data_IF_072038155263
#
_entry.id   IF_072038155263
#
_cell.length_a   1.000
_cell.length_b   1.000
_cell.length_c   1.000
_cell.angle_alpha   90.00
_cell.angle_beta   90.00
_cell.angle_gamma   90.00
#
_symmetry.space_group_name_H-M   'P 1'
#
loop_
_entity.id
_entity.type
_entity.pdbx_description
1 polymer ?
#
# COMPACT_ATOMS: atom_id res chain seq x y z
N UNK A 1 -21.87 -9.56 -4.44
CA UNK A 1 -21.35 -10.70 -3.71
C UNK A 1 -21.57 -10.05 -2.62
N UNK A 2 -22.59 -9.83 -1.28
CA UNK A 2 -22.78 -9.02 -0.56
C UNK A 2 -21.69 -9.33 0.66
N UNK A 3 -20.69 -8.65 0.95
CA UNK A 3 -19.33 -8.79 1.80
C UNK A 3 -20.55 -8.90 2.81
N UNK A 4 -21.43 -8.33 3.48
CA UNK A 4 -21.72 -8.34 5.07
C UNK A 4 -22.24 -9.93 5.23
N UNK A 5 -22.50 -10.88 4.35
CA UNK A 5 -22.73 -12.05 4.58
C UNK A 5 -21.49 -13.16 5.29
N UNK A 6 -20.57 -12.76 4.62
CA UNK A 6 -19.10 -13.64 4.91
C UNK A 6 -17.94 -13.21 5.99
N UNK A 7 -18.42 -12.15 6.38
CA UNK A 7 -17.76 -11.47 7.39
C UNK A 7 -18.29 -11.72 8.83
N UNK A 8 -17.98 -13.16 9.38
CA UNK A 8 -18.45 -12.99 10.26
C UNK A 8 -17.05 -12.63 11.87
N UNK A 9 -17.50 -11.85 12.75
CA UNK A 9 -16.47 -11.37 13.52
C UNK A 9 -15.55 -12.90 13.80
N UNK A 10 -14.11 -12.76 13.88
CA UNK A 10 -13.40 -13.74 14.78
C UNK A 10 -14.08 -14.30 15.41
N UNK A 11 -13.98 -15.59 15.91
CA UNK A 11 -14.27 -15.86 17.22
C UNK A 11 -13.73 -15.48 18.27
N UNK A 12 -14.27 -14.93 19.64
CA UNK A 12 -13.93 -14.83 21.00
C UNK A 12 -13.20 -16.08 21.48
N UNK A 13 -12.61 -15.81 21.75
CA UNK A 13 -11.52 -17.41 22.41
C UNK A 13 -12.03 -18.69 23.00
N UNK A 14 -13.39 -18.66 23.42
CA UNK A 14 -14.34 -19.24 24.34
C UNK A 14 -15.69 -19.60 23.10
N UNK A 15 -15.85 -19.10 21.79
CA UNK A 15 -16.96 -19.16 20.96
C UNK A 15 -17.05 -20.27 20.20
N UNK A 16 -17.55 -21.48 19.87
CA UNK A 16 -17.90 -22.13 18.92
C UNK A 16 -18.41 -21.43 17.68
N UNK A 17 -17.57 -20.72 17.05
CA UNK A 17 -18.20 -20.13 15.57
C UNK A 17 -17.55 -21.03 14.51
N UNK A 18 -18.43 -20.78 13.63
CA UNK A 18 -18.10 -21.46 11.84
C UNK A 18 -17.11 -20.28 11.39
N UNK A 19 -16.05 -20.73 10.97
CA UNK A 19 -15.36 -19.93 10.06
C UNK A 19 -15.87 -19.99 8.38
N UNK A 20 -16.16 -18.99 7.99
CA UNK A 20 -16.77 -18.92 6.77
C UNK A 20 -15.54 -19.28 5.70
N UNK A 21 -15.45 -20.63 5.27
CA UNK A 21 -14.81 -20.95 4.01
C UNK A 21 -15.04 -20.34 2.92
N UNK A 22 -14.34 -19.10 2.35
CA UNK A 22 -14.30 -18.70 1.55
C UNK A 22 -13.21 -19.04 0.71
N UNK A 23 -13.37 -18.83 -0.78
CA UNK A 23 -11.65 -18.82 -1.72
C UNK A 23 -11.19 -17.73 -0.73
N UNK A 24 -9.89 -18.51 -0.30
CA UNK A 24 -8.98 -17.15 0.31
C UNK A 24 -8.34 -16.31 -1.01
N UNK A 25 -8.34 -14.54 -0.49
CA UNK A 25 -7.74 -13.94 -1.53
C UNK A 25 -6.39 -14.19 -1.82
N UNK A 26 -5.93 -13.96 -3.09
CA UNK A 26 -4.61 -13.88 -3.31
C UNK A 26 -4.31 -12.38 -3.75
N UNK A 27 -2.80 -12.01 -3.38
CA UNK A 27 -2.14 -11.44 -3.94
C UNK A 27 -2.02 -10.47 -5.47
N UNK A 28 -2.16 -11.96 -6.24
CA UNK A 28 -2.45 -12.11 -7.65
C UNK A 28 -3.47 -11.95 -8.08
N UNK A 29 -4.55 -11.42 -7.74
CA UNK A 29 -5.61 -11.52 -8.00
C UNK A 29 -5.85 -9.43 -7.66
N UNK A 30 -6.58 -8.99 -8.72
CA UNK A 30 -7.16 -7.55 -8.60
C UNK A 30 -7.22 -6.88 -7.30
N UNK A 31 -7.05 -6.05 -6.87
CA UNK A 31 -7.67 -5.56 -5.89
C UNK A 31 -8.85 -4.11 -6.23
N UNK A 32 -10.16 -4.59 -5.50
CA UNK A 32 -11.21 -3.75 -6.41
C UNK A 32 -10.75 -2.44 -5.21
N UNK A 33 -10.68 -1.15 -6.23
CA UNK A 33 -10.54 -0.04 -5.74
C UNK A 33 -11.74 1.02 -5.40
N UNK A 34 -12.93 0.70 -6.47
CA UNK A 34 -14.17 1.61 -5.65
C UNK A 34 -15.08 1.60 -6.83
N UNK A 35 -15.51 2.66 -7.88
CA UNK A 35 -15.82 2.70 -9.10
C UNK A 35 -15.47 3.66 -10.29
N UNK A 36 -15.34 3.90 -11.27
CA UNK A 36 -15.03 5.08 -12.48
C UNK A 36 -16.07 5.72 -12.43
N UNK A 37 -15.82 6.75 -13.61
CA UNK A 37 -16.89 7.35 -13.44
C UNK A 37 -18.14 7.38 -14.21
N UNK A 38 -18.49 6.02 -14.78
CA UNK A 38 -19.39 5.04 -15.32
C UNK A 38 -19.95 4.30 -14.74
N UNK A 39 -19.45 4.24 -13.33
CA UNK A 39 -19.84 3.51 -12.16
C UNK A 39 -19.68 2.04 -12.67
N UNK A 40 -18.72 1.82 -13.38
CA UNK A 40 -18.28 0.67 -13.01
C UNK A 40 -16.86 0.25 -12.42
N UNK A 41 -16.85 -1.38 -11.88
CA UNK A 41 -15.72 -1.15 -10.72
C UNK A 41 -14.67 -1.19 -11.57
N UNK A 42 -13.36 -0.49 -10.50
CA UNK A 42 -12.51 -0.09 -10.57
C UNK A 42 -11.47 -1.43 -10.21
N UNK A 43 -10.48 -1.67 -10.58
CA UNK A 43 -9.62 -2.81 -9.93
C UNK A 43 -7.99 -2.18 -10.57
N UNK A 44 -7.13 -2.92 -9.62
CA UNK A 44 -6.27 -2.02 -9.43
C UNK A 44 -5.35 -3.70 -9.47
N UNK A 45 -4.26 -4.01 -10.34
CA UNK A 45 -3.84 -5.66 -10.15
C UNK A 45 -2.28 -4.96 -9.48
N UNK A 46 -2.12 -5.42 -8.04
CA UNK A 46 -0.52 -4.69 -7.29
C UNK A 46 0.15 -5.45 -7.71
N UNK A 47 0.54 -7.10 -8.08
CA UNK A 47 1.46 -7.72 -8.44
C UNK A 47 2.41 -7.55 -9.07
N UNK A 48 3.81 -7.10 -8.90
CA UNK A 48 4.67 -6.45 -9.87
C UNK A 48 4.71 -5.00 -10.25
N UNK A 49 3.62 -4.37 -9.41
CA UNK A 49 3.67 -2.98 -9.57
C UNK A 49 3.44 -2.14 -8.22
N UNK A 50 3.75 -1.01 -8.12
CA UNK A 50 3.80 0.01 -7.15
C UNK A 50 2.95 1.07 -7.43
N UNK A 51 2.24 1.20 -6.22
CA UNK A 51 1.41 2.59 -5.99
C UNK A 51 1.88 3.99 -5.77
N UNK A 52 1.65 5.14 -6.26
CA UNK A 52 2.23 6.14 -5.41
C UNK A 52 0.34 6.65 -5.49
N UNK A 53 -0.14 7.46 -3.83
CA UNK A 53 -1.19 7.82 -3.56
C UNK A 53 -1.04 9.44 -3.49
N UNK A 54 -1.33 10.31 -3.68
CA UNK A 54 -1.43 11.74 -3.57
C UNK A 54 -2.73 12.72 -3.55
N UNK A 55 -2.29 13.83 -2.53
CA UNK A 55 -3.48 14.54 -2.29
C UNK A 55 -3.26 15.18 -1.12
N UNK A 56 -4.65 16.39 -0.86
CA UNK A 56 -4.73 16.64 0.03
C UNK A 56 -5.28 16.45 1.49
N UNK A 57 -4.86 16.61 2.86
CA UNK A 57 -6.04 16.40 3.82
C UNK A 57 -7.69 15.99 3.46
N UNK A 58 -8.17 15.07 3.48
CA UNK A 58 -9.53 14.47 3.33
C UNK A 58 -9.81 14.19 1.49
N UNK A 59 -8.27 14.23 0.94
CA UNK A 59 -8.92 13.77 -0.20
C UNK A 59 -9.38 12.34 -0.34
N UNK A 60 -9.06 11.13 0.53
CA UNK A 60 -9.25 10.05 0.79
C UNK A 60 -8.09 8.79 0.37
N UNK A 61 -6.98 9.50 0.00
CA UNK A 61 -5.81 8.72 0.53
C UNK A 61 -6.11 7.75 1.56
N UNK A 62 -6.65 8.08 2.77
CA UNK A 62 -6.60 6.98 3.56
C UNK A 62 -7.28 5.64 3.59
N UNK A 63 -8.60 5.66 2.58
CA UNK A 63 -9.38 4.97 2.05
C UNK A 63 -8.79 4.28 1.00
N UNK A 64 -8.41 4.81 0.29
CA UNK A 64 -7.48 4.00 -1.26
C UNK A 64 -6.60 3.25 -0.54
N UNK A 65 -5.57 3.66 0.75
CA UNK A 65 -4.67 2.76 1.27
C UNK A 65 -5.05 1.93 1.80
N UNK A 66 -5.88 2.09 3.35
CA UNK A 66 -6.63 1.22 3.88
C UNK A 66 -7.38 -0.23 2.73
N UNK A 67 -7.73 -0.15 1.49
CA UNK A 67 -8.73 -0.94 0.70
C UNK A 67 -7.61 -1.85 0.41
N UNK A 68 -6.39 -1.17 0.07
CA UNK A 68 -5.12 -2.02 -0.46
C UNK A 68 -4.25 -2.86 0.50
N UNK A 69 -4.60 -2.28 1.91
CA UNK A 69 -4.15 -3.17 3.30
C UNK A 69 -4.87 -3.85 3.70
N UNK A 70 -6.13 -3.82 3.16
CA UNK A 70 -7.30 -4.40 3.61
C UNK A 70 -7.35 -5.94 2.77
N UNK A 71 -7.33 -5.89 1.52
CA UNK A 71 -7.14 -6.96 0.68
C UNK A 71 -5.73 -7.73 0.77
N UNK A 72 -4.73 -6.90 1.10
CA UNK A 72 -3.52 -7.89 1.29
C UNK A 72 -3.44 -8.43 2.88
N UNK A 73 -4.21 -8.11 3.58
CA UNK A 73 -4.00 -8.87 4.56
C UNK A 73 -4.99 -9.76 4.98
N UNK A 74 -5.98 -9.60 4.38
CA UNK A 74 -6.91 -11.21 4.09
C UNK A 74 -6.51 -12.13 3.17
N UNK A 75 -4.60 -11.60 2.66
CA UNK A 75 -4.22 -12.85 1.45
C UNK A 75 -3.22 -13.89 2.26
N UNK A 76 -2.99 -14.89 2.43
CA UNK A 76 -2.04 -16.16 3.02
C UNK A 76 -0.89 -15.89 2.54
N UNK A 77 -0.77 -14.89 1.69
CA UNK A 77 0.47 -14.90 0.34
C UNK A 77 1.50 -13.82 0.87
N UNK A 78 0.92 -13.11 1.46
CA UNK A 78 1.13 -11.98 2.12
C UNK A 78 2.07 -11.31 3.16
N UNK A 79 3.14 -10.97 3.04
CA UNK A 79 3.44 -10.33 3.81
C UNK A 79 3.40 -8.82 4.48
N UNK A 80 3.08 -8.24 5.40
CA UNK A 80 2.53 -6.56 5.59
C UNK A 80 3.88 -5.89 6.73
N UNK A 81 4.30 -5.23 5.78
CA UNK A 81 4.84 -3.92 6.22
C UNK A 81 4.73 -3.36 6.56
N UNK A 82 3.99 -2.31 6.93
CA UNK A 82 3.41 -0.66 7.67
C UNK A 82 3.97 0.41 7.93
N UNK A 83 4.36 1.22 7.70
CA UNK A 83 4.89 2.80 8.60
C UNK A 83 3.94 3.72 8.25
N UNK A 84 3.84 4.32 9.94
CA UNK A 84 3.12 5.02 9.63
C UNK A 84 3.39 6.06 11.12
N UNK A 85 3.65 6.68 10.46
CA UNK A 85 4.75 7.98 11.74
C UNK A 85 3.32 9.05 12.43
N UNK A 86 2.23 8.64 12.15
CA UNK A 86 0.79 9.16 13.12
C UNK A 86 0.14 7.96 14.07
N UNK A 87 0.71 6.86 13.39
CA UNK A 87 0.17 5.93 14.41
C UNK A 87 -1.80 5.74 14.24
N UNK A 88 -2.40 6.22 13.20
CA UNK A 88 -3.64 6.57 13.18
C UNK A 88 -4.20 5.80 12.07
N UNK A 89 -3.72 6.31 10.94
CA UNK A 89 -4.23 5.54 9.33
C UNK A 89 -4.06 4.10 9.07
N UNK A 90 -2.95 3.80 9.68
CA UNK A 90 -2.17 1.75 9.20
C UNK A 90 -2.48 1.77 10.88
N UNK A 91 -2.53 2.26 11.87
CA UNK A 91 -2.50 1.88 13.54
C UNK A 91 -3.77 0.49 13.60
N UNK A 92 -4.85 0.86 12.91
CA UNK A 92 -6.16 -0.08 13.07
C UNK A 92 -5.55 -1.74 12.84
N UNK A 93 -4.06 -1.63 11.82
CA UNK A 93 -3.89 -2.65 10.89
C UNK A 93 -2.58 -3.80 11.90
N UNK A 94 -1.98 -2.76 13.25
CA UNK A 94 -1.42 -3.19 13.19
C UNK A 94 -1.38 -4.82 13.98
N UNK A 95 -2.33 -5.51 14.33
CA UNK A 95 -2.11 -6.72 15.08
C UNK A 95 -2.07 -7.70 13.95
N UNK A 96 -2.47 -7.14 12.58
CA UNK A 96 -2.88 -8.18 11.34
C UNK A 96 -1.39 -8.14 10.74
N UNK A 97 -0.19 -7.03 10.98
CA UNK A 97 0.78 -6.88 10.30
C UNK A 97 2.19 -7.68 11.13
N UNK A 98 3.22 -7.92 10.15
CA UNK A 98 4.16 -8.74 10.44
C UNK A 98 5.20 -7.93 10.61
N UNK A 99 5.23 -6.31 9.80
CA UNK A 99 6.21 -5.23 10.95
C UNK A 99 5.25 -4.09 11.05
N UNK A 100 5.01 -3.47 12.13
CA UNK A 100 4.79 -2.03 12.11
C UNK A 100 5.22 -0.97 12.84
N UNK A 101 5.96 -0.09 12.12
CA UNK A 101 6.50 1.50 12.44
C UNK A 101 5.65 2.09 12.58
N UNK A 102 5.87 2.70 13.61
CA UNK A 102 5.25 3.81 14.15
C UNK A 102 6.20 5.28 13.76
N UNK A 103 6.05 6.32 14.85
CA UNK A 103 7.31 7.49 14.59
C UNK A 103 8.95 7.32 15.09
N UNK A 104 9.10 6.37 14.82
CA UNK A 104 10.74 5.63 14.87
C UNK A 104 11.81 5.49 13.51
N UNK A 105 12.04 6.79 13.21
CA UNK A 105 13.20 6.86 11.78
C UNK A 105 13.72 5.21 12.37
N UNK A 106 15.07 5.37 12.84
CA UNK A 106 15.49 4.00 13.34
C UNK A 106 15.01 2.41 12.58
N UNK A 107 13.63 2.31 13.45
CA UNK A 107 12.64 1.40 13.27
C UNK A 107 12.46 1.59 11.30
N UNK A 108 12.43 2.70 10.69
CA UNK A 108 11.82 2.33 9.16
C UNK A 108 13.14 2.15 8.87
N UNK A 109 13.94 2.82 8.76
CA UNK A 109 15.40 2.41 8.20
C UNK A 109 15.66 0.78 8.36
N UNK A 110 16.01 0.31 10.10
CA UNK A 110 16.04 -0.85 9.72
C UNK A 110 15.12 -1.83 8.92
N UNK A 111 14.10 -1.44 8.53
CA UNK A 111 12.94 -2.65 8.33
C UNK A 111 13.07 -2.18 7.03
N UNK A 112 13.17 -1.40 6.10
CA UNK A 112 13.49 -1.27 5.08
C UNK A 112 15.34 -1.86 4.33
N UNK A 113 15.77 -1.89 5.48
CA UNK A 113 17.13 -2.67 4.77
C UNK A 113 16.87 -3.92 4.84
N UNK A 114 16.12 -4.26 6.11
CA UNK A 114 15.68 -5.83 6.11
C UNK A 114 15.17 -6.37 4.99
N UNK A 115 14.21 -5.19 4.20
CA UNK A 115 13.15 -5.60 2.80
C UNK A 115 14.79 -5.80 1.30
N UNK A 116 15.35 -5.03 1.72
CA UNK A 116 16.15 -4.77 0.63
C UNK A 116 17.08 -6.19 1.01
N UNK A 117 17.29 -6.61 1.83
CA UNK A 117 18.34 -7.95 2.13
C UNK A 117 17.17 -9.30 1.41
N UNK A 118 16.25 -8.97 1.22
CA UNK A 118 14.86 -9.90 1.39
C UNK A 118 14.99 -9.99 -0.23
N UNK A 119 14.59 -8.69 -0.71
CA UNK A 119 14.82 -8.67 -2.38
C UNK A 119 16.24 -8.92 -2.98
N UNK A 120 17.33 -8.73 -2.02
CA UNK A 120 18.72 -9.34 -2.88
C UNK A 120 18.56 -10.57 -2.92
N UNK A 121 18.09 -11.74 -1.67
CA UNK A 121 17.93 -12.77 -1.56
C UNK A 121 16.85 -13.41 -2.89
N UNK A 122 16.31 -13.12 -3.13
CA UNK A 122 14.87 -13.12 -3.95
C UNK A 122 15.85 -13.21 -5.61
N UNK A 123 16.30 -11.77 -5.99
CA UNK A 123 17.47 -11.96 -6.95
C UNK A 123 18.19 -13.01 -6.87
N UNK A 124 18.84 -13.40 -5.93
CA UNK A 124 20.29 -14.91 -5.58
C UNK A 124 18.99 -15.83 -6.38
N UNK A 125 17.75 -16.20 -5.58
CA UNK A 125 17.05 -17.30 -6.23
C UNK A 125 16.51 -17.87 -7.67
N UNK A 126 16.32 -16.14 -7.58
CA UNK A 126 15.86 -16.38 -9.70
C UNK A 126 16.72 -16.38 -10.80
N UNK A 127 18.18 -15.88 -10.03
CA UNK A 127 19.18 -16.16 -11.07
C UNK A 127 19.35 -17.85 -10.90
N UNK A 128 19.98 -18.48 -10.01
CA UNK A 128 19.81 -19.63 -10.20
C UNK A 128 19.18 -20.51 -11.07
N UNK A 129 17.62 -19.82 -10.84
CA UNK A 129 16.77 -20.75 -11.32
C UNK A 129 16.20 -20.49 -12.66
N UNK A 130 17.40 -19.46 -13.14
CA UNK A 130 17.19 -19.19 -14.39
C UNK A 130 15.77 -18.16 -15.29
N UNK A 131 15.01 -17.50 -13.81
CA UNK A 131 13.76 -16.65 -14.16
C UNK A 131 13.99 -15.38 -13.57
N UNK A 132 12.85 -14.40 -14.23
CA UNK A 132 13.24 -13.21 -14.46
C UNK A 132 12.30 -12.71 -13.70
N UNK A 133 11.35 -13.07 -12.77
CA UNK A 133 10.10 -12.93 -11.67
C UNK A 133 9.74 -14.18 -11.08
N UNK A 134 9.48 -13.56 -9.80
CA UNK A 134 8.50 -14.89 -9.04
C UNK A 134 7.07 -15.40 -8.98
N UNK A 135 7.03 -16.02 -8.93
CA UNK A 135 5.41 -16.48 -9.11
C UNK A 135 4.53 -16.70 -8.05
N UNK A 136 3.16 -17.12 -7.90
CA UNK A 136 2.45 -17.76 -7.44
C UNK A 136 2.33 -19.31 -6.66
N UNK A 137 2.96 -20.01 -7.22
CA UNK A 137 3.96 -21.34 -6.82
C UNK A 137 5.40 -21.24 -6.09
N UNK A 138 5.65 -20.08 -6.01
CA UNK A 138 6.78 -20.07 -5.18
C UNK A 138 6.70 -19.94 -3.44
N UNK A 139 7.57 -20.92 -2.69
CA UNK A 139 7.30 -20.98 -1.77
C UNK A 139 7.46 -19.44 -0.47
N UNK A 140 7.49 -18.64 -0.96
CA UNK A 140 7.37 -17.23 -0.40
C UNK A 140 6.60 -16.69 -0.41
N UNK A 141 6.00 -15.85 0.84
CA UNK A 141 5.22 -15.03 0.51
C UNK A 141 5.69 -13.59 -0.40
N UNK A 142 4.60 -12.79 -1.05
CA UNK A 142 5.06 -11.84 -1.69
C UNK A 142 4.85 -10.25 -0.28
N UNK A 143 5.76 -9.37 -0.47
CA UNK A 143 5.77 -8.55 0.48
C UNK A 143 5.05 -6.54 0.25
N UNK A 144 4.15 -6.32 0.88
CA UNK A 144 3.46 -5.36 0.77
C UNK A 144 3.65 -4.41 1.65
N UNK A 145 4.88 -3.43 1.63
CA UNK A 145 5.47 -2.10 2.16
C UNK A 145 4.01 -1.22 1.85
N UNK A 146 3.45 -0.69 2.99
CA UNK A 146 2.56 0.06 2.81
C UNK A 146 3.20 1.82 3.56
N UNK A 147 2.91 3.42 3.12
CA UNK A 147 3.48 4.51 3.90
C UNK A 147 2.55 4.96 3.99
N UNK A 148 1.89 5.66 4.94
CA UNK A 148 0.99 6.34 5.01
C UNK A 148 1.32 7.97 4.84
N UNK A 149 2.46 8.45 4.93
CA UNK A 149 3.27 9.56 4.95
C UNK A 149 4.36 9.65 4.75
N UNK A 150 4.70 9.08 3.29
CA UNK A 150 6.22 9.37 3.25
C UNK A 150 7.30 10.86 3.45
N UNK A 151 6.29 11.80 3.58
CA UNK A 151 7.02 13.21 3.69
C UNK A 151 7.42 13.11 5.39
N UNK A 152 6.74 12.41 5.95
CA UNK A 152 7.02 12.11 8.00
C UNK A 152 8.68 11.45 7.73
N UNK A 153 8.84 10.76 7.17
CA UNK A 153 10.16 10.02 7.02
C UNK A 153 11.53 11.05 6.35
N UNK A 154 10.78 11.49 5.17
CA UNK A 154 11.75 11.87 4.21
C UNK A 154 12.31 12.90 4.73
N UNK A 155 11.39 14.03 5.32
CA UNK A 155 11.14 15.44 5.66
C UNK A 155 11.39 15.61 7.02
N UNK A 156 10.80 14.92 7.92
CA UNK A 156 10.13 15.60 9.08
C UNK A 156 10.77 14.97 10.44
N UNK A 157 10.77 13.64 10.66
CA UNK A 157 11.56 12.98 11.62
C UNK A 157 13.01 12.70 11.15
N UNK A 158 13.63 12.30 12.39
CA UNK A 158 15.54 12.17 12.01
C UNK A 158 16.26 12.99 11.69
N UNK A 159 17.70 13.55 11.78
CA UNK A 159 18.15 14.24 10.79
C UNK A 159 18.12 14.30 9.71
N UNK A 160 18.62 15.55 8.51
CA UNK A 160 18.89 15.09 7.17
C UNK A 160 19.35 14.01 6.74
N UNK A 161 20.49 13.42 7.25
CA UNK A 161 21.50 12.06 7.31
C UNK A 161 20.11 10.79 7.15
N UNK A 162 19.61 11.02 7.67
CA UNK A 162 18.59 9.70 8.06
C UNK A 162 17.42 9.78 6.92
N UNK A 163 16.75 11.02 6.84
CA UNK A 163 15.92 11.37 5.91
C UNK A 163 16.17 10.85 4.38
N UNK A 164 17.35 11.14 4.34
CA UNK A 164 18.38 10.99 2.76
C UNK A 164 18.49 9.54 2.51
N UNK A 165 18.75 8.96 3.81
CA UNK A 165 19.19 7.13 3.84
C UNK A 165 17.57 6.59 3.61
N UNK A 166 16.58 7.21 4.44
CA UNK A 166 15.08 6.38 4.14
C UNK A 166 14.82 6.46 2.28
N UNK A 167 14.78 7.65 2.27
CA UNK A 167 14.37 8.06 0.60
C UNK A 167 15.22 7.21 -0.32
N UNK A 168 16.42 7.34 -0.14
CA UNK A 168 17.28 6.39 -0.80
C UNK A 168 16.94 4.71 -0.71
N UNK A 169 16.77 4.30 0.33
CA UNK A 169 16.23 3.34 0.36
C UNK A 169 14.93 2.75 0.03
N UNK A 170 13.71 3.29 0.53
CA UNK A 170 12.58 3.44 -0.33
C UNK A 170 12.70 3.47 -2.19
N UNK A 171 13.35 4.41 -2.66
CA UNK A 171 13.22 4.37 -4.10
C UNK A 171 13.94 3.45 -4.64
N UNK A 172 15.24 2.65 -3.60
CA UNK A 172 16.13 1.48 -4.37
C UNK A 172 14.83 -0.28 -4.36
N UNK A 173 13.87 0.18 -2.93
CA UNK A 173 12.54 -1.03 -2.60
C UNK A 173 11.62 -0.68 -4.28
N UNK A 174 11.15 0.32 -4.60
CA UNK A 174 10.45 0.48 -5.51
C UNK A 174 11.29 0.45 -6.80
N UNK A 175 12.37 0.78 -7.18
CA UNK A 175 13.08 0.58 -8.54
C UNK A 175 12.76 -0.98 -8.73
N UNK A 176 13.23 -1.46 -7.70
CA UNK A 176 13.84 -3.19 -8.12
C UNK A 176 12.78 -4.11 -7.63
N UNK A 177 11.99 -4.23 -7.09
CA UNK A 177 11.06 -5.08 -5.86
C UNK A 177 10.34 -5.38 -6.52
N UNK A 178 9.93 -4.89 -7.83
CA UNK A 178 8.45 -5.50 -8.39
C UNK A 178 8.83 -6.79 -9.09
N UNK A 179 9.77 -7.32 -9.26
CA UNK A 179 10.39 -8.79 -9.95
C UNK A 179 10.25 -9.71 -9.20
N UNK A 180 10.77 -9.11 -7.92
CA UNK A 180 10.84 -10.27 -6.89
C UNK A 180 10.07 -9.81 -5.86
N UNK A 181 7.86 -9.56 -5.82
CA UNK A 181 7.17 -9.91 -5.50
C UNK A 181 7.33 -8.71 -4.25
N UNK A 182 8.14 -7.39 -4.56
CA UNK A 182 7.93 -6.36 -2.86
C UNK A 182 7.19 -5.25 -3.85
N UNK A 183 6.33 -4.96 -3.31
CA UNK A 183 4.94 -4.34 -3.55
C UNK A 183 5.00 -3.34 -2.73
N UNK A 184 5.12 -1.58 -3.08
CA UNK A 184 4.94 -0.28 -2.47
C UNK A 184 3.88 0.16 -2.73
N UNK A 185 2.75 0.16 -1.45
CA UNK A 185 1.96 1.58 -1.58
C UNK A 185 2.53 2.62 -0.70
N UNK A 186 2.36 3.95 -1.20
CA UNK A 186 3.12 4.95 -0.59
C UNK A 186 2.43 6.42 -0.99
N UNK A 187 1.45 6.66 0.49
CA UNK A 187 0.74 7.83 0.40
C UNK A 187 2.08 8.75 0.91
N UNK A 188 1.31 10.19 0.79
CA UNK A 188 1.34 11.62 0.76
C UNK A 188 0.45 12.61 0.85
N UNK A 189 0.67 13.43 1.69
CA UNK A 189 -0.46 14.43 1.87
C UNK A 189 0.02 15.95 1.60
N UNK A 190 1.57 15.76 0.82
CA UNK A 190 1.91 16.67 0.96
C UNK A 190 2.89 16.58 -0.84
N UNK A 191 2.29 16.71 -1.97
CA UNK A 191 2.73 16.23 -3.33
C UNK A 191 3.70 17.47 -3.78
N UNK A 192 4.60 17.47 -3.11
CA UNK A 192 5.62 18.33 -3.59
C UNK A 192 7.12 18.06 -4.24
N UNK A 193 7.77 18.40 -5.10
CA UNK A 193 9.26 18.10 -5.78
C UNK A 193 10.31 17.52 -4.94
N UNK A 194 9.93 17.99 -3.93
CA UNK A 194 11.12 18.02 -2.82
C UNK A 194 11.11 16.54 -1.83
N UNK A 195 9.37 16.00 -1.84
CA UNK A 195 9.13 14.53 -1.28
C UNK A 195 8.64 13.44 -2.27
N UNK A 196 8.36 14.07 -3.60
CA UNK A 196 8.10 13.42 -4.68
C UNK A 196 8.92 13.66 -6.16
N UNK A 197 10.71 13.71 -5.85
CA UNK A 197 11.04 13.64 -7.07
C UNK A 197 10.83 13.11 -8.37
N UNK A 198 10.87 13.39 -9.81
CA UNK A 198 10.31 12.70 -10.86
C UNK A 198 11.04 11.49 -10.44
N UNK A 199 12.49 11.59 -10.21
CA UNK A 199 13.23 10.13 -10.00
C UNK A 199 12.49 9.15 -9.07
N UNK A 200 11.84 9.25 -8.56
CA UNK A 200 11.01 8.38 -7.59
C UNK A 200 9.49 8.01 -7.82
N UNK A 201 8.69 9.22 -8.57
CA UNK A 201 7.34 9.53 -8.78
C UNK A 201 7.57 8.12 -10.21
N UNK A 202 8.30 7.97 -10.95
CA UNK A 202 8.31 7.67 -12.20
C UNK A 202 8.32 6.23 -12.27
N UNK A 203 9.03 5.69 -11.07
CA UNK A 203 9.10 4.27 -10.44
C UNK A 203 7.43 3.49 -10.30
N UNK A 204 6.85 4.43 -9.93
CA UNK A 204 5.46 4.04 -9.71
C UNK A 204 5.01 3.26 -11.17
N UNK A 205 4.63 2.68 -11.28
CA UNK A 205 3.42 1.76 -12.15
C UNK A 205 2.11 2.48 -12.15
N UNK A 206 1.86 2.64 -10.81
CA UNK A 206 0.30 3.30 -10.45
C UNK A 206 0.20 4.76 -9.86
N UNK A 207 -0.39 5.05 -10.03
CA UNK A 207 -0.77 7.16 -9.62
C UNK A 207 -1.91 7.63 -9.47
N UNK A 208 -2.10 7.38 -8.24
CA UNK A 208 -3.34 8.30 -8.08
C UNK A 208 -3.52 9.46 -7.26
N UNK A 209 -4.14 10.70 -8.07
CA UNK A 209 -4.16 11.98 -7.53
C UNK A 209 -5.64 12.34 -6.58
N UNK A 210 -5.49 11.95 -5.72
CA UNK A 210 -6.80 12.81 -4.86
C UNK A 210 -7.18 13.97 -5.17
N UNK A 211 -7.83 14.92 -4.72
CA UNK A 211 -7.64 16.57 -4.62
C UNK A 211 -6.35 16.94 -4.11
N UNK A 212 -5.83 17.92 -4.73
CA UNK A 212 -4.66 18.64 -4.47
C UNK A 212 -5.25 20.27 -4.55
N UNK A 213 -4.25 20.99 -4.07
CA UNK A 213 -4.63 22.41 -3.75
C UNK A 213 -4.28 23.30 -4.93
N UNK A 214 -3.29 22.48 -6.07
CA UNK A 214 -3.15 23.37 -7.18
C UNK A 214 -3.37 22.14 -8.37
N UNK A 215 -2.98 23.02 -9.80
CA UNK A 215 -2.39 22.18 -10.85
C UNK A 215 -1.15 21.55 -10.90
N UNK A 216 -0.21 21.99 -9.94
CA UNK A 216 0.89 21.78 -10.19
C UNK A 216 1.39 20.47 -9.06
N UNK A 217 0.60 20.65 -7.92
CA UNK A 217 0.46 19.17 -7.47
C UNK A 217 -0.02 18.29 -7.73
N UNK A 218 -0.78 18.36 -8.43
CA UNK A 218 -2.05 17.75 -9.46
C UNK A 218 -0.73 16.38 -10.39
N UNK A 219 0.11 16.96 -11.24
CA UNK A 219 0.75 16.85 -11.59
C UNK A 219 2.26 16.43 -11.51
N UNK A 220 2.84 16.57 -10.08
CA UNK A 220 3.81 16.12 -9.44
C UNK A 220 3.44 14.46 -8.96
N UNK A 221 1.92 14.40 -8.98
CA UNK A 221 1.38 12.63 -8.79
C UNK A 221 1.51 12.54 -9.90
N UNK A 222 0.55 12.95 -10.57
CA UNK A 222 -0.13 12.11 -11.88
C UNK A 222 0.80 12.29 -13.00
N UNK A 223 2.29 12.86 -13.00
CA UNK A 223 2.87 13.11 -14.27
C UNK A 223 3.05 14.74 -14.58
N UNK A 224 4.23 14.57 -15.01
CA UNK A 224 4.17 16.39 -15.59
C UNK A 224 3.36 16.52 -16.91
N UNK A 225 2.46 17.60 -17.34
CA UNK A 225 1.51 17.81 -18.35
C UNK A 225 0.38 17.38 -18.43
N UNK A 226 0.03 16.70 -17.31
CA UNK A 226 -1.93 16.36 -17.47
C UNK A 226 -2.45 17.36 -17.01
N UNK A 227 -1.87 18.35 -16.49
CA UNK A 227 -3.19 19.69 -16.58
C UNK A 227 -3.60 20.14 -17.54
N UNK A 228 -2.27 20.36 -18.57
CA UNK A 228 -2.47 20.86 -19.70
C UNK A 228 -3.13 20.09 -20.50
N UNK A 229 -3.93 18.66 -20.41
CA UNK A 229 -4.28 17.78 -21.31
C UNK A 229 -6.32 17.74 -20.62
N UNK A 230 -6.15 18.48 -19.42
CA UNK A 230 -7.13 18.63 -18.96
C UNK A 230 -7.65 17.57 -17.50
N UNK A 231 -6.83 16.92 -17.26
CA UNK A 231 -6.37 16.55 -16.16
C UNK A 231 -5.98 17.04 -14.93
N UNK A 232 -6.67 17.36 -13.91
CA UNK A 232 -6.57 18.12 -12.88
C UNK A 232 -7.02 17.29 -11.77
N UNK A 233 -6.69 16.88 -10.43
CA UNK A 233 -6.90 17.23 -9.71
C UNK A 233 -7.71 17.91 -8.81
N UNK A 234 -7.19 19.25 -8.97
CA UNK A 234 -7.27 20.39 -8.35
C UNK A 234 -8.87 20.86 -8.74
N UNK A 235 -9.60 20.27 -9.89
CA UNK A 235 -10.72 20.38 -10.19
C UNK A 235 -12.16 19.72 -9.32
N UNK A 236 -11.28 18.66 -8.79
CA UNK A 236 -12.98 17.45 -8.21
C UNK A 236 -13.01 18.31 -6.74
N UNK A 237 -14.20 18.47 -7.18
CA UNK A 237 -15.04 19.07 -5.59
C UNK A 237 -14.67 18.11 -4.32
N UNK A 238 -14.39 19.69 -3.48
CA UNK A 238 -14.22 19.56 -1.72
C UNK A 238 -15.15 18.21 -1.02
N UNK A 239 -16.51 18.34 -1.49
CA UNK A 239 -17.64 17.45 -0.95
C UNK A 239 -17.21 16.40 -1.52
N UNK A 240 -16.53 15.60 -2.63
CA UNK A 240 -15.97 14.46 -3.05
C UNK A 240 -14.82 13.58 -2.51
N UNK A 241 -15.19 13.64 -1.32
CA UNK A 241 -14.02 12.93 -0.78
C UNK A 241 -13.52 11.50 -1.31
N UNK A 242 -12.31 11.35 -1.91
CA UNK A 242 -12.37 9.62 -2.25
C UNK A 242 -11.90 10.06 -3.83
N UNK A 243 -12.57 10.65 -4.45
CA UNK A 243 -12.52 11.03 -5.66
C UNK A 243 -11.26 11.47 -6.10
N UNK A 244 -10.39 10.96 -7.15
CA UNK A 244 -9.47 11.01 -7.84
C UNK A 244 -9.27 10.60 -9.13
N UNK A 245 -7.80 10.89 -9.63
CA UNK A 245 -6.99 10.19 -11.25
C UNK A 245 -6.45 9.45 -10.94
N UNK A 246 -6.71 8.15 -11.42
CA UNK A 246 -5.70 7.27 -11.62
C UNK A 246 -5.14 6.80 -12.84
N UNK A 247 -3.89 6.66 -12.90
CA UNK A 247 -3.13 6.51 -14.36
C UNK A 247 -2.14 5.15 -13.80
N UNK A 248 -2.45 4.27 -14.63
CA UNK A 248 -1.41 3.08 -15.19
C UNK A 248 -0.46 4.00 -15.55
N UNK A 249 1.18 2.72 -15.56
CA UNK A 249 2.54 3.23 -16.63
C UNK A 249 2.08 3.59 -18.09
N UNK A 250 2.04 4.43 -18.62
CA UNK A 250 1.70 4.84 -20.27
C UNK A 250 0.05 4.54 -20.45
N UNK A 251 -0.70 4.72 -19.28
CA UNK A 251 -2.10 4.95 -19.93
C UNK A 251 -2.50 7.10 -19.59
N UNK A 252 -3.78 6.92 -19.72
CA UNK A 252 -4.15 7.72 -19.59
C UNK A 252 -4.65 7.95 -18.28
N UNK A 253 -4.95 9.18 -17.61
CA UNK A 253 -5.96 9.30 -16.45
C UNK A 253 -6.88 8.87 -16.14
N UNK A 254 -7.68 8.20 -15.29
CA UNK A 254 -9.38 7.74 -15.27
C UNK A 254 -9.70 8.53 -13.86
N UNK A 255 -10.78 9.02 -13.58
CA UNK A 255 -11.09 9.12 -12.80
C UNK A 255 -11.97 8.13 -11.73
N UNK A 256 -11.72 8.36 -10.83
CA UNK A 256 -12.32 6.91 -9.75
C UNK A 256 -12.75 7.11 -8.36
N UNK A 257 -13.66 6.74 -8.11
CA UNK A 257 -14.33 7.03 -6.55
C UNK A 257 -13.53 5.75 -6.03
N UNK A 258 -12.80 6.06 -4.60
CA UNK A 258 -12.41 4.78 -3.85
C UNK A 258 -13.58 4.56 -3.33
N UNK A 259 -13.92 3.40 -2.80
CA UNK A 259 -14.26 2.61 -1.70
C UNK A 259 -13.76 2.92 -0.21
N UNK A 260 -15.16 3.50 0.54
CA UNK A 260 -14.65 3.66 1.72
C UNK A 260 -15.32 2.62 2.57
N UNK A 261 -13.98 2.38 4.08
CA UNK A 261 -14.73 1.46 5.07
C UNK A 261 -14.43 2.97 6.47
N UNK A 262 -15.74 2.57 7.14
CA UNK A 262 -15.64 2.75 8.08
C UNK A 262 -14.47 2.75 9.00
N UNK A 263 -13.76 2.98 10.13
CA UNK A 263 -13.05 2.52 11.60
C UNK A 263 -13.65 1.30 11.99
N UNK A 264 -14.51 0.73 11.96
CA UNK A 264 -15.55 -0.23 12.26
C UNK A 264 -15.33 -1.22 11.61
N UNK A 265 -15.86 -1.18 10.23
CA UNK A 265 -15.06 -2.27 9.09
C UNK A 265 -13.96 -2.13 8.97
N UNK A 266 -12.92 -1.37 9.01
CA UNK A 266 -11.38 -1.61 9.17
C UNK A 266 -11.17 -2.47 10.14
N UNK A 267 -11.96 -2.15 11.67
CA UNK A 267 -11.19 -2.90 12.75
C UNK A 267 -12.39 -5.04 13.02
N UNK A 268 -13.31 -4.82 11.97
CA UNK A 268 -13.65 -6.29 11.73
C UNK A 268 -12.92 -6.74 10.78
N UNK A 269 -12.30 -6.16 9.43
CA UNK A 269 -11.26 -6.60 8.82
C UNK A 269 -10.12 -7.04 9.41
N UNK A 270 -9.81 -6.51 10.11
CA UNK A 270 -8.56 -6.05 10.78
C UNK A 270 -8.62 -7.49 11.71
N UNK A 271 -9.06 -7.69 12.98
CA UNK A 271 -9.42 -8.91 13.51
C UNK A 271 -9.69 -10.02 12.80
N UNK A 272 -10.15 -9.78 12.21
CA UNK A 272 -10.44 -11.49 10.70
C UNK A 272 -9.47 -12.06 10.12
N UNK A 273 -8.62 -10.52 9.56
CA UNK A 273 -6.95 -10.81 9.13
C UNK A 273 -6.21 -11.35 10.01
N UNK A 274 -5.75 -10.87 11.17
CA UNK A 274 -5.34 -11.25 12.74
C UNK A 274 -5.48 -12.68 13.05
N UNK A 275 -6.71 -13.27 13.08
CA UNK A 275 -7.00 -14.60 13.66
C UNK A 275 -6.93 -15.69 12.52
N UNK A 276 -6.72 -14.95 11.37
CA UNK A 276 -6.79 -16.07 9.77
C UNK A 276 -5.07 -16.62 9.76
N UNK A 277 -4.41 -15.55 9.75
CA UNK A 277 -3.47 -15.27 9.72
C UNK A 277 -2.58 -15.80 11.02
N UNK A 278 -2.92 -15.62 11.95
CA UNK A 278 -2.42 -16.33 13.42
C UNK A 278 -2.47 -17.77 13.08
N UNK A 279 -3.45 -18.19 12.76
CA UNK A 279 -4.22 -19.87 12.36
C UNK A 279 -3.20 -20.65 11.09
N UNK A 280 -2.54 -19.64 10.25
CA UNK A 280 -2.20 -20.36 9.34
C UNK A 280 -0.68 -20.15 9.14
N UNK A 281 0.03 -19.84 10.67
CA UNK A 281 1.32 -19.88 10.64
C UNK A 281 1.90 -18.84 10.31
N UNK A 282 1.08 -17.51 10.11
CA UNK A 282 1.36 -16.44 9.44
C UNK A 282 1.87 -15.19 10.07
N UNK A 283 1.15 -15.49 11.54
CA UNK A 283 1.20 -14.58 12.76
C UNK A 283 2.85 -14.42 12.71
N UNK A 284 3.26 -12.94 12.98
CA UNK A 284 4.53 -12.18 13.30
C UNK A 284 5.09 -13.45 13.60
N UNK A 285 6.21 -13.64 13.53
CA UNK A 285 7.70 -14.60 13.94
C UNK A 285 8.39 -13.35 14.81
N UNK A 286 8.30 -13.62 15.79
CA UNK A 286 8.69 -12.29 16.86
C UNK A 286 10.10 -11.61 16.46
N UNK A 287 10.07 -11.06 15.80
CA UNK A 287 11.28 -10.37 14.73
C UNK A 287 12.16 -9.89 16.27
N UNK A 288 11.62 -9.63 17.34
CA UNK A 288 12.34 -9.34 18.71
C UNK A 288 13.54 -10.22 18.57
N UNK A 289 13.67 -12.11 18.62
CA UNK A 289 14.39 -12.81 18.45
C UNK A 289 15.37 -13.18 17.73
N UNK A 290 15.76 -12.78 16.61
CA UNK A 290 16.58 -12.67 15.76
C UNK A 290 17.76 -11.62 15.74
N UNK A 291 18.50 -11.37 16.34
CA UNK A 291 19.31 -10.29 16.84
C UNK A 291 20.35 -11.03 16.31
#
# INVERSE_FOLDING_TARGET
>A
MDLTDTIELPPQPDSPQTVPVGAGLSIFDPVFLGIDEFGHPAYLPMIYRNILIGGEPGAGKSSLLNTIVGHAALCPDVRLCLLDGKQVELGLWKDAADVFVGPDMDHAIRTLRRVQVVMDNRYSFLLARRRRKIGPNDLFGQILVACDEIAYFSATAGDKKDQDLFAALLRDIVARGRAVGIIVAAATQRPSSDIIPPSLRDLFAWRFAGRCTNDVSSDIVLGHGWYARGFSSNSIDPNNQGEGYLIAEGGIPTRVKAAYMTDADIIRVADYATWTRRRSGLAPADLRTAA
#
